data_IF_939024866111
#
_entry.id   IF_939024866111
#
_cell.length_a   1.000
_cell.length_b   1.000
_cell.length_c   1.000
_cell.angle_alpha   90.00
_cell.angle_beta   90.00
_cell.angle_gamma   90.00
#
_symmetry.space_group_name_H-M   'P 1'
#
loop_
_entity.id
_entity.type
_entity.pdbx_description
1 polymer ?
#
# COMPACT_ATOMS: atom_id res chain seq x y z
N UNK A 1 2.38 -22.87 -13.10
CA UNK A 1 3.44 -22.71 -11.92
C UNK A 1 2.95 -22.67 -10.54
N UNK A 2 3.27 -23.45 -9.42
CA UNK A 2 2.94 -23.81 -8.61
C UNK A 2 3.50 -22.57 -7.43
N UNK A 3 2.37 -22.19 -6.40
CA UNK A 3 3.12 -21.08 -5.19
C UNK A 3 4.20 -21.73 -5.22
N UNK A 4 5.28 -20.26 -4.97
CA UNK A 4 6.92 -20.72 -4.50
C UNK A 4 7.04 -20.61 -3.08
N UNK A 5 6.10 -19.90 -2.18
CA UNK A 5 6.01 -19.71 -0.64
C UNK A 5 5.41 -21.49 -0.30
N UNK A 6 6.20 -21.65 0.43
CA UNK A 6 5.74 -23.45 0.99
C UNK A 6 5.20 -22.99 2.13
N UNK A 7 5.06 -22.02 3.12
CA UNK A 7 3.64 -21.57 3.95
C UNK A 7 2.82 -20.97 3.74
N UNK A 8 2.34 -20.30 1.82
CA UNK A 8 1.55 -19.57 1.72
C UNK A 8 0.42 -19.00 2.50
N UNK A 9 -0.63 -20.23 2.57
CA UNK A 9 -1.79 -20.51 3.09
C UNK A 9 -2.13 -19.78 4.58
N UNK A 10 -1.58 -20.10 5.56
CA UNK A 10 -1.09 -20.08 6.53
C UNK A 10 -0.50 -18.73 7.01
N UNK A 11 0.03 -18.43 6.36
CA UNK A 11 0.56 -16.69 6.16
C UNK A 11 -0.39 -16.45 5.33
N UNK A 12 -1.32 -16.28 4.87
CA UNK A 12 -2.77 -15.65 4.12
C UNK A 12 -3.84 -15.40 4.98
N UNK A 13 -4.28 -16.72 5.93
CA UNK A 13 -5.56 -16.84 6.44
C UNK A 13 -4.89 -15.71 8.04
N UNK A 14 -3.47 -15.71 8.49
CA UNK A 14 -3.10 -15.11 9.18
C UNK A 14 -2.81 -13.46 9.49
N UNK A 15 -2.64 -12.78 7.55
CA UNK A 15 -2.57 -11.48 7.24
C UNK A 15 -3.69 -11.02 6.84
N UNK A 16 -4.60 -11.39 5.99
CA UNK A 16 -5.38 -11.36 5.36
C UNK A 16 -6.39 -9.94 5.63
N UNK A 17 -6.50 -10.12 6.79
CA UNK A 17 -7.47 -8.83 7.50
C UNK A 17 -6.84 -7.80 7.61
N UNK A 18 -5.36 -7.66 8.41
CA UNK A 18 -4.45 -6.55 7.99
C UNK A 18 -4.11 -5.70 7.27
N UNK A 19 -3.31 -6.46 6.01
CA UNK A 19 -3.41 -6.48 5.16
C UNK A 19 -4.57 -5.61 3.99
N UNK A 20 -5.67 -6.35 4.13
CA UNK A 20 -6.58 -5.77 3.74
C UNK A 20 -6.92 -4.07 4.30
N UNK A 21 -7.36 -4.25 5.73
CA UNK A 21 -7.52 -2.93 6.39
C UNK A 21 -6.44 -1.98 6.03
N UNK A 22 -5.21 -2.37 6.12
CA UNK A 22 -3.98 -1.45 5.90
C UNK A 22 -4.76 -0.76 4.16
N UNK A 23 -4.27 -1.58 3.49
CA UNK A 23 -4.98 -1.53 1.91
C UNK A 23 -6.02 0.19 2.12
N UNK A 24 -6.68 -0.75 2.63
CA UNK A 24 -8.19 0.10 2.76
C UNK A 24 -8.39 1.20 3.25
N UNK A 25 -7.40 1.84 4.21
CA UNK A 25 -7.16 3.01 5.14
C UNK A 25 -6.17 3.88 3.83
N UNK A 26 -5.45 3.12 2.93
CA UNK A 26 -4.42 3.96 2.18
C UNK A 26 -5.14 4.31 0.76
N UNK A 27 -6.35 3.60 0.52
CA UNK A 27 -6.73 3.94 -0.78
C UNK A 27 -8.32 3.11 -0.09
N UNK A 28 -9.00 4.49 -0.10
CA UNK A 28 -10.08 4.24 0.43
C UNK A 28 -11.65 3.89 -0.57
N UNK A 29 -11.37 2.59 -1.00
CA UNK A 29 -12.50 2.06 -1.81
C UNK A 29 -12.19 0.48 -1.86
N UNK A 30 -13.15 0.19 -1.55
CA UNK A 30 -13.27 -1.52 -1.32
C UNK A 30 -12.87 -2.15 -2.44
N UNK A 31 -13.20 -1.87 -3.97
CA UNK A 31 -12.41 -2.07 -5.01
C UNK A 31 -11.09 -2.03 -5.32
N UNK A 32 -10.72 -0.94 -4.77
CA UNK A 32 -9.00 -0.55 -5.25
C UNK A 32 -8.53 -1.21 -4.17
N UNK A 33 -9.02 -1.35 -2.39
CA UNK A 33 -8.09 -1.69 -1.55
C UNK A 33 -8.25 -3.71 -2.16
N UNK A 34 -8.66 -4.25 -2.09
CA UNK A 34 -9.14 -5.35 -3.00
C UNK A 34 -7.81 -5.75 -4.03
N UNK A 35 -8.06 -5.24 -4.83
CA UNK A 35 -7.10 -4.96 -5.63
C UNK A 35 -5.72 -4.82 -5.17
N UNK A 36 -5.17 -3.99 -4.29
CA UNK A 36 -3.79 -3.62 -3.95
C UNK A 36 -3.20 -4.71 -2.95
N UNK A 37 -4.73 -5.64 -2.20
CA UNK A 37 -4.36 -6.53 -1.71
C UNK A 37 -4.08 -7.65 -2.02
N UNK A 38 -4.87 -8.25 -3.18
CA UNK A 38 -4.83 -9.06 -3.83
C UNK A 38 -3.10 -8.97 -4.70
N UNK A 39 -2.31 -7.81 -4.96
CA UNK A 39 -1.38 -7.46 -5.58
C UNK A 39 0.05 -7.86 -4.13
N UNK A 40 -0.04 -7.44 -2.92
CA UNK A 40 0.44 -7.50 -2.21
C UNK A 40 0.59 -9.58 -1.77
N UNK A 41 -0.56 -10.19 -1.83
CA UNK A 41 -0.34 -11.40 -2.34
C UNK A 41 -0.04 -12.20 -2.98
N UNK A 42 -0.03 -12.06 -4.26
CA UNK A 42 0.92 -12.17 -5.38
C UNK A 42 2.64 -11.66 -5.37
N UNK A 43 3.12 -10.77 -4.35
CA UNK A 43 4.32 -11.00 -4.07
C UNK A 43 4.66 -11.84 -3.25
N UNK A 44 3.89 -11.85 -2.54
CA UNK A 44 4.16 -12.75 -1.10
C UNK A 44 4.41 -14.03 -1.70
N UNK A 45 3.17 -14.66 -2.12
CA UNK A 45 3.42 -16.17 -3.31
C UNK A 45 4.12 -16.69 -4.05
N UNK A 46 4.85 -15.38 -5.02
CA UNK A 46 6.21 -15.08 -5.55
C UNK A 46 7.67 -14.95 -4.77
N UNK A 47 7.42 -15.08 -3.70
CA UNK A 47 8.73 -15.03 -2.86
C UNK A 47 9.78 -16.34 -2.55
N UNK A 48 10.88 -16.37 -2.94
CA UNK A 48 11.42 -17.84 -3.13
C UNK A 48 12.64 -17.49 -2.25
N UNK A 49 12.02 -16.58 -1.23
CA UNK A 49 13.27 -16.87 0.10
C UNK A 49 12.78 -17.24 0.92
N UNK A 50 13.68 -17.67 1.81
CA UNK A 50 13.79 -18.54 2.59
C UNK A 50 12.47 -18.13 4.02
N UNK A 51 11.65 -19.07 4.71
CA UNK A 51 10.55 -18.50 6.15
C UNK A 51 11.34 -17.24 6.64
N UNK A 52 10.19 -16.50 6.91
CA UNK A 52 10.65 -15.00 7.66
C UNK A 52 9.77 -15.54 8.98
N UNK A 53 10.97 -14.90 9.82
CA UNK A 53 10.57 -14.52 11.08
C UNK A 53 9.43 -13.31 11.04
N UNK A 54 8.37 -13.62 12.10
CA UNK A 54 7.13 -12.90 12.12
C UNK A 54 7.17 -11.61 11.63
N UNK A 55 8.30 -11.05 12.56
CA UNK A 55 8.70 -9.77 12.60
C UNK A 55 9.17 -9.30 11.18
N UNK A 56 10.06 -9.80 9.84
CA UNK A 56 10.43 -9.95 9.16
C UNK A 56 9.67 -9.96 8.20
N UNK A 57 8.15 -10.97 8.43
CA UNK A 57 7.05 -10.58 7.20
C UNK A 57 6.59 -9.50 7.92
N UNK A 58 6.31 -9.06 8.81
CA UNK A 58 5.28 -7.89 9.00
C UNK A 58 6.23 -6.45 8.42
N UNK A 59 7.51 -6.59 8.74
CA UNK A 59 8.44 -5.68 7.78
C UNK A 59 8.12 -5.82 6.03
N UNK A 60 8.32 -6.94 5.73
CA UNK A 60 7.97 -6.79 4.33
C UNK A 60 6.75 -7.02 3.50
N UNK A 61 5.45 -7.28 4.36
CA UNK A 61 4.03 -6.69 4.24
C UNK A 61 3.86 -5.53 4.27
N UNK A 62 4.05 -4.49 4.79
CA UNK A 62 3.91 -3.35 5.04
C UNK A 62 4.47 -2.66 3.93
N UNK A 63 6.37 -2.98 3.96
CA UNK A 63 6.73 -2.39 2.71
C UNK A 63 6.35 -2.69 1.45
N UNK A 64 5.44 -3.83 1.34
CA UNK A 64 4.39 -4.27 0.05
C UNK A 64 3.54 -3.49 -0.08
N UNK A 65 2.91 -3.27 0.81
CA UNK A 65 1.62 -2.47 1.19
C UNK A 65 1.77 -0.95 0.73
N UNK A 66 2.90 -0.07 1.30
CA UNK A 66 3.09 1.20 1.08
C UNK A 66 3.55 1.00 -0.81
N UNK A 67 4.25 0.49 -1.43
CA UNK A 67 5.11 0.09 -2.15
C UNK A 67 3.65 0.09 -3.28
N UNK A 68 2.76 -0.95 -3.28
CA UNK A 68 1.68 -1.12 -4.24
C UNK A 68 0.81 0.00 -3.99
N UNK A 69 0.24 0.27 -2.59
CA UNK A 69 -0.62 1.79 -2.83
C UNK A 69 -0.02 2.59 -3.29
N UNK A 70 1.25 2.73 -3.34
CA UNK A 70 2.32 4.34 -3.50
C UNK A 70 1.65 3.93 -4.94
N UNK A 71 2.57 2.83 -5.72
CA UNK A 71 2.30 2.59 -7.21
C UNK A 71 1.16 3.23 -7.67
N UNK A 72 -0.72 3.05 -6.95
CA UNK A 72 -2.05 3.13 -7.47
C UNK A 72 -1.65 4.44 -8.42
N UNK A 73 -1.40 5.14 -6.54
CA UNK A 73 -1.29 6.87 -6.96
C UNK A 73 -0.54 7.68 -8.11
N UNK A 74 0.75 6.65 -8.36
CA UNK A 74 1.75 7.00 -9.08
C UNK A 74 1.46 6.60 -10.35
N UNK A 75 0.46 5.82 -11.00
CA UNK A 75 -0.33 5.41 -12.18
C UNK A 75 -0.94 6.54 -12.82
N UNK A 76 -2.02 6.47 -12.00
CA UNK A 76 -2.78 8.29 -12.36
C UNK A 76 -3.30 8.82 -10.83
N UNK A 77 -2.84 10.02 -11.95
CA UNK A 77 -3.87 10.54 -10.41
C UNK A 77 -5.09 10.89 -9.74
N UNK A 78 -4.85 10.37 -8.82
CA UNK A 78 -6.64 9.93 -7.85
C UNK A 78 -6.70 11.25 -7.24
N UNK A 79 -8.25 11.71 -7.60
CA UNK A 79 -8.71 12.98 -7.01
C UNK A 79 -8.71 12.15 -4.97
N UNK A 80 -8.81 12.83 -4.13
CA UNK A 80 -9.36 12.29 -2.38
C UNK A 80 -10.57 12.03 -2.61
N UNK A 81 -11.26 11.71 -2.21
CA UNK A 81 -12.48 11.33 -2.14
C UNK A 81 -13.02 12.31 -1.18
N UNK A 82 -13.85 13.25 -1.12
CA UNK A 82 -14.66 13.58 -0.64
C UNK A 82 -15.47 13.28 0.41
N UNK A 83 -15.67 13.86 1.94
CA UNK A 83 -16.05 13.26 3.08
C UNK A 83 -17.55 12.69 2.66
N UNK A 84 -18.18 13.38 1.99
CA UNK A 84 -19.53 12.66 1.53
C UNK A 84 -19.34 11.46 0.78
N UNK A 85 -18.50 11.41 -0.34
CA UNK A 85 -18.25 10.32 -1.04
C UNK A 85 -18.20 8.83 0.09
N UNK A 86 -16.88 8.93 1.05
CA UNK A 86 -16.49 8.68 1.45
C UNK A 86 -17.38 8.03 2.56
N UNK A 87 -18.39 8.84 3.13
CA UNK A 87 -19.41 8.03 4.01
C UNK A 87 -20.24 7.38 3.59
N UNK A 88 -20.53 7.77 2.00
CA UNK A 88 -21.86 6.52 1.75
C UNK A 88 -21.13 5.72 1.27
N UNK A 89 -19.61 5.30 0.87
CA UNK A 89 -18.92 4.01 0.80
C UNK A 89 -19.02 3.32 2.22
N UNK A 90 -18.56 4.18 3.63
CA UNK A 90 -17.59 3.32 4.53
C UNK A 90 -18.78 2.55 5.04
N UNK A 91 -18.23 1.90 5.74
CA UNK A 91 -19.56 0.62 6.60
C UNK A 91 -20.20 1.14 7.93
N UNK A 92 -19.29 2.20 8.49
CA UNK A 92 -19.77 2.56 9.29
C UNK A 92 -19.67 4.37 9.73
N UNK A 93 -20.01 4.65 11.08
CA UNK A 93 -19.54 6.43 11.12
C UNK A 93 -18.57 6.42 11.25
N UNK A 94 -18.28 7.57 9.88
CA UNK A 94 -17.44 8.57 9.87
C UNK A 94 -17.01 9.78 10.41
N UNK A 95 -16.80 9.41 11.66
CA UNK A 95 -16.60 10.80 12.51
C UNK A 95 -15.35 11.68 11.95
N UNK A 96 -15.45 12.87 12.67
CA UNK A 96 -14.23 13.92 12.42
C UNK A 96 -12.75 13.53 12.85
N UNK A 97 -12.64 12.38 13.61
CA UNK A 97 -11.27 11.69 14.23
C UNK A 97 -10.71 11.03 13.00
N UNK A 98 -11.63 10.39 12.80
CA UNK A 98 -11.61 9.11 11.59
C UNK A 98 -11.15 10.33 10.02
N UNK A 99 -12.08 11.03 9.79
CA UNK A 99 -11.82 11.93 8.72
C UNK A 99 -10.55 12.64 9.05
N UNK A 100 -10.24 13.21 10.05
CA UNK A 100 -8.54 13.44 10.03
C UNK A 100 -7.80 12.22 9.30
N UNK A 101 -8.15 11.71 10.09
CA UNK A 101 -7.01 10.59 9.50
C UNK A 101 -6.93 9.99 7.79
N UNK A 102 -7.89 10.10 7.52
CA UNK A 102 -8.16 9.98 5.95
C UNK A 102 -7.38 10.88 5.14
N UNK A 103 -7.82 12.65 6.24
CA UNK A 103 -6.55 13.34 5.25
C UNK A 103 -5.34 13.14 4.95
N UNK A 104 -4.89 12.74 5.65
CA UNK A 104 -3.64 12.88 6.35
C UNK A 104 -2.28 12.30 4.40
N UNK A 105 -1.19 12.32 4.28
CA UNK A 105 -0.68 11.92 3.82
C UNK A 105 -0.22 10.29 3.45
N UNK A 106 -0.38 9.35 2.69
CA UNK A 106 -0.16 7.95 2.71
C UNK A 106 0.65 7.49 3.64
N UNK A 107 2.07 7.80 4.06
CA UNK A 107 2.93 7.47 5.26
C UNK A 107 2.31 7.76 6.26
N UNK A 108 1.73 8.50 6.40
CA UNK A 108 1.14 9.16 8.04
C UNK A 108 -0.15 8.29 7.83
N UNK A 109 -1.22 7.89 7.23
CA UNK A 109 -2.12 6.90 7.53
C UNK A 109 -1.60 5.86 7.88
N UNK A 110 -0.55 5.11 7.07
CA UNK A 110 -0.30 3.92 7.66
C UNK A 110 0.73 3.70 9.26
N UNK A 111 1.41 4.76 9.43
CA UNK A 111 1.85 4.65 10.37
C UNK A 111 0.82 4.98 11.42
N UNK A 112 -0.48 5.33 11.39
CA UNK A 112 -1.46 5.30 12.27
C UNK A 112 -2.10 3.75 12.26
N UNK A 113 -2.38 3.81 11.01
CA UNK A 113 -2.74 2.36 11.50
C UNK A 113 -2.05 1.11 12.47
N UNK A 114 -0.46 1.48 11.70
CA UNK A 114 0.09 0.41 12.71
C UNK A 114 0.56 1.02 14.49
N UNK A 115 0.32 1.82 14.34
CA UNK A 115 0.44 2.62 15.84
C UNK A 115 -0.71 1.91 16.65
N UNK A 116 -1.84 2.50 15.99
CA UNK A 116 -2.92 2.23 16.92
C UNK A 116 -3.82 1.06 16.76
N UNK A 117 -4.18 0.52 15.68
CA UNK A 117 -5.30 -0.74 15.18
C UNK A 117 -3.61 -2.10 15.56
N UNK A 118 -2.58 -2.34 15.20
CA UNK A 118 -1.47 -2.91 15.43
C UNK A 118 -1.16 -3.01 16.44
N UNK A 119 -1.12 -2.10 17.38
CA UNK A 119 -0.51 -1.73 18.54
C UNK A 119 1.02 -1.86 18.91
N UNK A 120 2.06 -1.08 17.43
CA UNK A 120 3.19 -1.30 17.41
C UNK A 120 3.49 0.16 18.27
N UNK A 121 4.95 0.15 18.70
CA UNK A 121 5.49 0.99 18.54
C UNK A 121 5.77 2.28 18.15
N UNK A 122 6.11 3.67 18.56
CA UNK A 122 6.54 4.38 17.67
C UNK A 122 7.84 4.46 17.12
N UNK A 123 9.17 3.53 17.73
CA UNK A 123 9.61 3.07 17.37
C UNK A 123 10.19 2.61 15.89
N UNK A 124 9.21 0.85 16.42
CA UNK A 124 9.01 0.30 15.17
C UNK A 124 7.97 0.85 13.73
N UNK A 125 7.15 1.64 14.16
CA UNK A 125 6.59 2.77 12.73
C UNK A 125 7.46 3.39 12.74
N UNK A 126 8.20 4.06 13.03
CA UNK A 126 9.51 5.07 12.56
C UNK A 126 10.58 4.25 11.63
N UNK A 127 10.70 2.98 12.45
CA UNK A 127 11.89 2.20 11.24
C UNK A 127 10.65 1.68 9.78
N UNK A 128 9.89 1.15 10.26
CA UNK A 128 8.81 0.56 9.21
C UNK A 128 8.29 1.56 7.95
N UNK A 129 8.19 2.61 8.48
CA UNK A 129 7.06 3.96 7.42
C UNK A 129 8.34 5.25 7.10
N UNK A 130 9.26 5.38 7.97
CA UNK A 130 10.12 6.20 7.81
C UNK A 130 9.89 7.62 8.50
N UNK A 131 8.88 7.29 9.52
CA UNK A 131 8.47 9.28 10.13
C UNK A 131 8.33 8.43 11.56
N UNK A 132 7.99 9.90 12.33
CA UNK A 132 8.58 9.13 13.85
C UNK A 132 6.84 10.30 14.54
N UNK A 133 6.68 10.75 13.99
CA UNK A 133 5.38 11.38 14.51
C UNK A 133 4.12 11.52 13.75
N UNK A 134 3.16 10.73 14.58
CA UNK A 134 1.51 11.09 13.87
C UNK A 134 0.92 11.82 14.73
N UNK A 135 0.35 13.28 14.41
CA UNK A 135 -0.79 14.01 14.80
C UNK A 135 -1.82 14.18 14.76
N UNK A 136 -2.62 13.18 15.53
CA UNK A 136 -4.49 13.08 14.85
C UNK A 136 -4.88 13.64 15.88
N UNK A 137 -5.94 14.13 15.86
CA UNK A 137 -6.62 14.14 17.28
C UNK A 137 -7.68 12.99 17.58
N UNK A 138 -7.58 12.58 18.92
CA UNK A 138 -8.41 11.69 19.17
C UNK A 138 -8.00 10.42 18.49
N UNK A 139 -6.69 10.12 18.37
CA UNK A 139 -6.42 8.60 17.94
C UNK A 139 -7.17 7.04 18.28
N UNK A 140 -7.72 7.57 19.26
CA UNK A 140 -8.14 6.49 19.95
C UNK A 140 -9.81 5.84 19.42
N UNK A 141 -10.52 7.37 19.29
CA UNK A 141 -11.73 7.23 18.48
C UNK A 141 -11.81 7.09 17.28
N UNK A 142 -10.90 7.50 16.39
CA UNK A 142 -10.37 7.19 15.26
C UNK A 142 -10.15 5.89 14.58
N UNK A 143 -9.87 4.96 15.79
CA UNK A 143 -9.52 3.29 15.62
C UNK A 143 -10.21 2.31 16.11
N UNK A 144 -11.38 3.01 16.70
CA UNK A 144 -12.64 2.45 17.10
C UNK A 144 -13.08 2.72 15.82
N UNK A 145 -13.76 3.66 15.39
CA UNK A 145 -14.55 4.18 13.65
C UNK A 145 -13.44 3.31 12.96
N UNK A 146 -12.89 2.61 12.45
CA UNK A 146 -12.20 1.76 11.70
C UNK A 146 -12.31 0.58 11.77
N UNK A 147 -12.38 0.40 13.24
CA UNK A 147 -12.45 -1.45 13.48
C UNK A 147 -13.48 -1.81 12.47
N UNK A 148 -14.67 -1.04 12.36
CA UNK A 148 -15.98 -1.46 11.80
C UNK A 148 -15.47 -1.98 10.09
N UNK A 149 -14.67 -1.32 9.31
CA UNK A 149 -14.28 -2.03 8.19
C UNK A 149 -14.20 -3.29 7.86
N UNK A 150 -15.49 -3.61 7.65
CA UNK A 150 -15.75 -5.34 6.99
C UNK A 150 -14.65 -5.88 6.10
N UNK A 151 -14.68 -7.32 6.76
CA UNK A 151 -13.92 -8.08 5.77
C UNK A 151 -15.48 -8.85 5.01
N UNK A 152 -15.68 -8.69 3.40
CA UNK A 152 -16.99 -9.66 3.36
C UNK A 152 -16.49 -10.89 3.79
N UNK A 153 -17.66 -12.03 4.22
CA UNK A 153 -17.71 -13.00 4.44
C UNK A 153 -16.83 -13.84 4.34
N UNK A 154 -16.67 -14.37 2.58
CA UNK A 154 -16.58 -15.27 1.89
C UNK A 154 -15.17 -14.11 1.16
N UNK A 155 -14.79 -13.08 1.15
CA UNK A 155 -13.65 -12.21 0.27
C UNK A 155 -12.46 -12.99 0.23
N UNK A 156 -11.74 -13.27 1.49
CA UNK A 156 -10.82 -14.00 1.84
C UNK A 156 -10.27 -14.99 0.35
N UNK A 157 -10.95 -16.13 0.83
CA UNK A 157 -11.65 -17.15 0.66
C UNK A 157 -11.26 -16.93 -1.36
N UNK A 158 -12.24 -15.88 -1.87
CA UNK A 158 -12.44 -15.40 -3.26
C UNK A 158 -10.81 -15.38 -3.74
N UNK A 159 -10.29 -14.12 -2.84
CA UNK A 159 -8.87 -13.62 -3.07
C UNK A 159 -8.11 -14.90 -3.05
N UNK A 160 -7.66 -15.84 -2.77
CA UNK A 160 -6.79 -16.74 -2.29
C UNK A 160 -7.33 -17.52 -3.54
N UNK A 161 -8.21 -17.93 -3.88
CA UNK A 161 -8.86 -18.87 -4.98
C UNK A 161 -7.96 -17.75 -6.59
N UNK A 162 -8.34 -16.65 -6.64
CA UNK A 162 -7.68 -15.54 -7.78
C UNK A 162 -6.18 -15.88 -7.85
N UNK A 163 -5.80 -15.63 -6.31
CA UNK A 163 -3.78 -15.67 -6.00
C UNK A 163 -3.49 -16.85 -7.29
N UNK A 164 -4.32 -18.05 -6.72
CA UNK A 164 -4.36 -19.52 -6.84
C UNK A 164 -4.08 -19.73 -8.77
N UNK A 165 -5.43 -18.99 -8.96
CA UNK A 165 -5.49 -18.94 -10.81
C UNK A 165 -4.42 -18.17 -11.15
N UNK A 166 -4.25 -17.14 -10.97
CA UNK A 166 -3.19 -16.30 -11.36
C UNK A 166 -1.86 -16.89 -11.57
N UNK A 167 -1.23 -17.98 -10.42
CA UNK A 167 0.11 -18.65 -10.52
C UNK A 167 -0.04 -19.79 -11.40
N UNK A 168 -1.24 -20.56 -11.87
CA UNK A 168 -1.81 -21.31 -13.14
C UNK A 168 -1.40 -20.61 -14.30
N UNK A 169 -1.90 -19.57 -14.39
CA UNK A 169 -2.57 -19.01 -15.76
C UNK A 169 -0.86 -18.25 -16.31
N UNK A 170 0.07 -17.95 -15.31
CA UNK A 170 1.36 -16.97 -15.66
C UNK A 170 2.51 -16.81 -14.61
N UNK A 171 3.39 -16.64 -15.10
CA UNK A 171 4.58 -16.68 -14.57
C UNK A 171 4.36 -14.94 -13.68
N UNK A 172 4.34 -15.64 -12.31
CA UNK A 172 3.81 -14.29 -11.71
C UNK A 172 5.04 -13.46 -11.18
N UNK A 173 6.24 -14.34 -10.94
CA UNK A 173 7.42 -13.66 -10.80
C UNK A 173 8.47 -13.16 -11.82
N UNK A 174 8.00 -13.37 -13.14
CA UNK A 174 8.11 -12.08 -14.78
C UNK A 174 7.26 -10.38 -14.45
N UNK A 175 6.39 -11.21 -14.37
CA UNK A 175 5.52 -10.25 -14.02
C UNK A 175 5.75 -9.02 -13.01
N UNK A 176 5.68 -9.55 -11.55
CA UNK A 176 5.85 -8.84 -10.36
C UNK A 176 7.84 -8.03 -10.92
N UNK A 177 8.25 -8.47 -11.60
CA UNK A 177 10.04 -8.10 -11.97
C UNK A 177 10.17 -7.00 -13.29
N UNK A 178 8.69 -7.20 -14.24
CA UNK A 178 8.29 -6.08 -15.29
C UNK A 178 7.67 -4.72 -14.53
N UNK A 179 6.88 -5.41 -13.30
CA UNK A 179 5.90 -4.34 -12.79
C UNK A 179 6.62 -3.35 -11.88
N UNK A 180 7.79 -4.04 -11.06
CA UNK A 180 8.96 -3.24 -10.53
C UNK A 180 10.04 -2.69 -11.48
N UNK A 181 10.02 -2.67 -13.11
CA UNK A 181 11.07 -2.17 -13.61
C UNK A 181 10.29 -0.96 -14.00
N UNK A 182 8.65 -0.63 -14.22
CA UNK A 182 8.22 -0.10 -14.79
C UNK A 182 7.80 0.80 -13.44
N UNK A 183 7.69 0.61 -12.15
CA UNK A 183 7.44 1.38 -11.19
C UNK A 183 8.54 2.09 -11.05
N UNK A 184 9.87 2.09 -11.33
CA UNK A 184 11.42 2.45 -10.75
C UNK A 184 11.36 3.48 -11.93
N UNK A 185 10.72 3.11 -13.13
CA UNK A 185 11.00 4.12 -14.03
C UNK A 185 9.85 5.40 -14.17
N UNK A 186 8.88 5.06 -13.79
CA UNK A 186 7.75 6.27 -13.47
C UNK A 186 8.46 7.08 -12.06
N UNK A 187 8.97 6.45 -11.15
CA UNK A 187 9.94 7.75 -9.99
C UNK A 187 10.67 8.30 -10.96
N UNK A 188 11.77 7.45 -11.91
CA UNK A 188 12.58 8.23 -12.45
C UNK A 188 12.46 9.33 -13.44
N UNK A 189 11.07 9.19 -14.01
CA UNK A 189 11.11 10.32 -14.94
C UNK A 189 10.67 12.18 -15.02
N UNK A 190 10.08 12.12 -13.79
CA UNK A 190 10.49 13.85 -13.25
C UNK A 190 12.13 14.07 -12.75
N UNK A 191 12.42 13.49 -13.02
CA UNK A 191 14.41 13.65 -12.26
C UNK A 191 15.04 13.78 -13.64
N UNK A 192 14.54 12.95 -14.81
CA UNK A 192 15.16 12.85 -16.27
C UNK A 192 14.64 13.97 -16.73
N UNK A 193 13.38 14.29 -16.91
CA UNK A 193 12.54 15.43 -17.31
C UNK A 193 13.32 16.96 -16.75
N UNK A 194 13.72 16.86 -15.76
CA UNK A 194 14.29 18.10 -14.79
C UNK A 194 15.79 18.20 -15.02
N UNK A 195 16.20 17.14 -15.68
CA UNK A 195 17.82 16.63 -15.75
C UNK A 195 17.99 17.60 -17.49
N UNK A 196 16.97 17.13 -18.34
CA UNK A 196 17.17 17.57 -19.92
C UNK A 196 16.57 18.98 -19.48
N UNK A 197 15.70 19.82 -18.82
CA UNK A 197 15.41 20.68 -18.78
C UNK A 197 16.64 21.86 -18.02
N UNK A 198 17.06 21.21 -17.25
CA UNK A 198 18.49 22.48 -16.99
C UNK A 198 19.78 21.73 -18.13
N UNK A 199 19.76 21.20 -18.68
CA UNK A 199 20.84 21.08 -20.33
C UNK A 199 20.59 21.73 -21.20
N UNK A 200 18.88 22.25 -21.52
CA UNK A 200 18.33 23.15 -22.41
C UNK A 200 18.88 24.40 -21.91
N UNK A 201 18.80 24.86 -19.98
CA UNK A 201 19.40 25.69 -19.78
C UNK A 201 20.30 26.15 -19.82
N UNK A 202 21.01 25.59 -19.27
CA UNK A 202 22.96 25.45 -20.05
C UNK A 202 23.08 25.54 -20.90
N UNK A 203 22.60 25.08 -22.25
CA UNK A 203 22.67 25.15 -23.30
C UNK A 203 22.23 26.74 -23.77
N UNK A 204 21.16 27.15 -23.60
CA UNK A 204 20.49 28.27 -24.05
C UNK A 204 21.63 29.64 -22.97
N UNK A 205 22.12 29.42 -22.09
CA UNK A 205 22.59 30.60 -21.50
C UNK A 205 24.15 30.32 -22.23
N UNK A 206 24.65 29.50 -22.60
CA UNK A 206 26.02 29.44 -23.27
C UNK A 206 25.80 29.97 -24.51
N UNK A 207 24.95 29.59 -25.14
CA UNK A 207 24.49 30.66 -26.64
C UNK A 207 24.48 32.53 -26.45
N UNK A 208 23.62 32.43 -25.60
CA UNK A 208 23.38 33.88 -25.24
C UNK A 208 24.49 35.07 -24.44
N UNK A 209 25.72 33.99 -23.92
CA UNK A 209 27.04 34.68 -23.93
C UNK A 209 28.05 34.45 -24.76
N UNK A 210 27.94 33.84 -25.97
CA UNK A 210 28.44 34.03 -27.49
C UNK A 210 28.45 35.11 -28.29
#
# INVERSE_FOLDING_TARGET
MALTCPQFDDLFQSWYEDVYRLCFLLVPSSRNAYHCTFHVFLRLGARTAPPLSPEELRRFLVRQILEVCGDFYLRKPHRRPEREQLSKSFPGPLGDSLWAVFSLPLKARAAFYLRYCMGLSEAECAALVGKQAIRVPDPASAAQEYAVVPLGENQAAVLLDEVYLRFQDRSVGLENRLLHIRSTMDRLAPWLALGVLLLCAAAAIYTANL
#
